data_IF_698668049018
#
_entry.id   IF_698668049018
#
_cell.length_a   1.000
_cell.length_b   1.000
_cell.length_c   1.000
_cell.angle_alpha   90.00
_cell.angle_beta   90.00
_cell.angle_gamma   90.00
#
_symmetry.space_group_name_H-M   'P 1'
#
loop_
_entity.id
_entity.type
_entity.pdbx_description
1 polymer ?
#
# COMPACT_ATOMS: atom_id res chain seq x y z
N UNK A 1 -11.19 -29.68 1.51
CA UNK A 1 -10.35 -28.64 2.12
C UNK A 1 -9.21 -28.57 1.95
N UNK A 2 -8.26 -29.30 0.61
CA UNK A 2 -7.00 -29.24 0.24
C UNK A 2 -6.78 -28.25 -1.22
N UNK A 3 -7.21 -28.07 -1.42
CA UNK A 3 -7.19 -26.76 -3.16
C UNK A 3 -7.16 -25.96 -2.85
N UNK A 4 -8.36 -25.21 -1.96
CA UNK A 4 -7.71 -23.57 -1.66
C UNK A 4 -6.47 -23.61 -0.94
N UNK A 5 -6.08 -24.31 -0.19
CA UNK A 5 -5.06 -23.92 0.75
C UNK A 5 -3.70 -23.26 0.06
N UNK A 6 -3.15 -24.17 -1.36
CA UNK A 6 -1.55 -23.53 -2.14
C UNK A 6 -1.98 -22.25 -2.90
N UNK A 7 -2.73 -21.75 -3.42
CA UNK A 7 -2.93 -20.52 -4.22
C UNK A 7 -3.01 -19.46 -2.78
N UNK A 8 -3.78 -19.54 -1.82
CA UNK A 8 -3.20 -18.85 -0.38
C UNK A 8 -1.98 -18.10 -0.06
N UNK A 9 -1.50 -19.55 -0.06
CA UNK A 9 0.03 -19.50 0.59
C UNK A 9 1.38 -18.46 0.02
N UNK A 10 1.10 -18.14 -1.05
CA UNK A 10 1.82 -17.26 -1.88
C UNK A 10 2.05 -15.80 -1.60
N UNK A 11 3.26 -14.98 -1.31
CA UNK A 11 3.54 -13.58 -0.53
C UNK A 11 3.07 -12.88 -1.78
N UNK A 12 2.56 -11.43 -1.03
CA UNK A 12 2.41 -10.99 -2.01
C UNK A 12 3.64 -10.21 -1.83
N UNK A 13 4.69 -10.12 -3.37
CA UNK A 13 5.56 -9.55 -3.67
C UNK A 13 5.57 -7.91 -3.97
N UNK A 14 6.45 -7.44 -3.83
CA UNK A 14 6.78 -5.66 -4.24
C UNK A 14 6.91 -5.96 -5.43
N UNK A 15 5.92 -4.90 -6.26
CA UNK A 15 6.27 -4.62 -7.97
C UNK A 15 7.20 -3.80 -8.39
N UNK A 16 8.00 -3.22 -7.50
CA UNK A 16 8.63 -2.61 -7.51
C UNK A 16 10.72 -3.35 -7.35
N UNK A 17 10.40 -4.28 -6.72
CA UNK A 17 11.64 -4.84 -6.20
C UNK A 17 11.55 -6.55 -5.89
N UNK A 18 10.56 -7.13 -6.34
CA UNK A 18 10.24 -8.34 -5.88
C UNK A 18 10.12 -8.74 -4.61
N UNK A 19 11.00 -8.04 -3.75
CA UNK A 19 11.01 -8.21 -2.20
C UNK A 19 9.73 -8.60 -1.57
N UNK A 20 9.37 -9.47 -0.57
CA UNK A 20 8.31 -10.37 0.50
C UNK A 20 8.68 -9.21 1.29
N UNK A 21 7.73 -8.20 1.52
CA UNK A 21 7.28 -7.12 2.74
C UNK A 21 6.80 -7.71 3.38
N UNK A 22 7.47 -7.12 4.66
CA UNK A 22 6.13 -7.38 6.12
C UNK A 22 5.12 -6.50 6.09
N UNK A 23 5.14 -5.32 5.21
CA UNK A 23 3.85 -4.30 5.06
C UNK A 23 3.61 -4.09 3.46
N UNK A 24 3.40 -5.13 2.95
CA UNK A 24 3.14 -4.50 1.25
C UNK A 24 1.75 -3.53 1.33
N UNK A 25 1.92 -2.31 0.83
CA UNK A 25 0.74 -1.31 0.50
C UNK A 25 -0.02 -1.45 -1.10
N UNK A 26 -0.86 -1.51 -1.27
CA UNK A 26 -1.62 -0.81 -2.63
C UNK A 26 -1.48 0.28 -2.55
N UNK A 27 -0.70 0.86 -3.54
CA UNK A 27 -0.83 2.76 -3.50
C UNK A 27 -1.03 2.93 -4.90
N UNK A 28 -1.83 4.30 -5.45
CA UNK A 28 -1.73 4.52 -6.61
C UNK A 28 -1.73 5.89 -6.78
N UNK A 29 -0.40 6.43 -7.72
CA UNK A 29 0.10 7.23 -7.71
C UNK A 29 -0.21 8.31 -8.97
N UNK A 30 -0.08 9.62 -8.68
CA UNK A 30 -0.57 10.21 -10.21
C UNK A 30 0.81 10.88 -10.78
N UNK A 31 0.29 11.39 -12.17
CA UNK A 31 1.44 11.74 -13.02
C UNK A 31 1.14 12.02 -13.97
N UNK A 32 0.60 13.49 -14.23
CA UNK A 32 0.35 14.74 -15.20
C UNK A 32 1.79 14.63 -15.91
N UNK A 33 1.56 14.97 -16.98
CA UNK A 33 2.66 15.06 -18.23
C UNK A 33 1.40 15.87 -19.34
N UNK A 34 2.05 17.29 -19.41
CA UNK A 34 1.31 18.31 -20.34
C UNK A 34 2.23 18.97 -21.35
N UNK A 35 1.90 18.79 -22.70
CA UNK A 35 2.47 19.90 -23.77
C UNK A 35 1.17 20.88 -23.60
N UNK A 36 1.50 22.30 -24.60
CA UNK A 36 1.03 23.60 -24.59
C UNK A 36 -0.30 22.86 -25.07
N UNK A 37 -1.32 21.98 -25.81
CA UNK A 37 -2.39 21.55 -26.41
C UNK A 37 -2.89 19.75 -25.46
N UNK A 38 -1.83 19.81 -25.36
CA UNK A 38 -2.45 18.19 -24.46
C UNK A 38 -1.61 18.31 -23.07
N UNK A 39 -2.26 17.59 -22.49
CA UNK A 39 -2.11 17.20 -20.98
C UNK A 39 -3.07 15.42 -20.67
N UNK A 40 -1.87 14.70 -20.66
CA UNK A 40 -2.12 13.22 -20.30
C UNK A 40 -1.95 13.13 -18.31
N UNK A 41 -2.85 12.53 -18.36
CA UNK A 41 -2.77 12.63 -16.88
C UNK A 41 -2.97 10.27 -16.56
N UNK A 42 -2.49 10.10 -15.85
CA UNK A 42 -1.75 8.23 -15.55
C UNK A 42 -2.03 8.02 -14.36
N UNK A 43 -2.55 7.28 -14.02
CA UNK A 43 -2.76 6.72 -12.32
C UNK A 43 -2.00 5.11 -12.07
N UNK A 44 -0.91 5.21 -12.76
CA UNK A 44 -0.11 3.77 -12.22
C UNK A 44 -0.58 3.37 -10.93
N UNK A 45 -0.41 2.23 -10.41
CA UNK A 45 -1.06 1.43 -9.03
C UNK A 45 0.04 0.17 -9.41
N UNK A 46 0.01 -0.16 -7.64
CA UNK A 46 0.73 -1.28 -7.46
C UNK A 46 1.01 -1.90 -6.23
N UNK A 47 1.06 -2.77 -6.07
CA UNK A 47 1.54 -3.38 -4.49
C UNK A 47 2.98 -2.91 -4.43
N UNK A 48 3.73 -1.97 -3.10
CA UNK A 48 4.81 -1.60 -2.80
C UNK A 48 4.98 -1.80 -1.39
N UNK A 49 6.29 -2.06 -1.37
CA UNK A 49 7.13 -1.78 0.03
C UNK A 49 7.26 -0.04 0.16
N UNK A 50 7.95 0.19 1.62
CA UNK A 50 7.96 1.12 1.85
C UNK A 50 8.02 1.98 1.27
N UNK A 51 9.72 1.38 0.97
CA UNK A 51 11.06 2.10 0.19
C UNK A 51 10.70 2.12 -1.18
N UNK A 52 10.05 1.37 -2.21
CA UNK A 52 9.76 1.37 -3.50
C UNK A 52 8.61 2.39 -3.73
N UNK A 53 7.32 2.30 -2.85
CA UNK A 53 6.37 3.21 -2.77
C UNK A 53 7.02 4.80 -2.59
N UNK A 54 8.10 5.35 -1.75
CA UNK A 54 8.20 6.17 -1.33
C UNK A 54 8.96 7.04 -2.84
N UNK A 55 9.90 5.78 -3.33
CA UNK A 55 10.64 6.21 -4.72
C UNK A 55 10.16 6.43 -5.50
N UNK A 56 9.08 5.99 -6.13
CA UNK A 56 7.94 6.15 -7.32
C UNK A 56 6.84 6.82 -6.83
N UNK A 57 6.84 7.55 -5.77
CA UNK A 57 5.76 8.78 -5.24
C UNK A 57 6.95 10.06 -5.57
N UNK A 58 8.24 10.44 -4.88
CA UNK A 58 9.15 11.17 -5.45
C UNK A 58 9.21 11.73 -6.77
N UNK A 59 9.38 9.97 -7.34
CA UNK A 59 10.03 10.09 -8.74
C UNK A 59 8.72 11.19 -9.67
N UNK A 60 7.40 10.57 -9.71
CA UNK A 60 6.31 10.99 -10.45
C UNK A 60 5.93 11.95 -9.81
N UNK A 61 6.28 12.65 -8.71
CA UNK A 61 5.94 14.32 -8.49
C UNK A 61 6.83 15.32 -8.86
N UNK A 62 8.26 14.69 -9.21
CA UNK A 62 9.56 15.65 -9.75
C UNK A 62 8.88 15.49 -11.24
N UNK A 63 8.95 14.17 -11.87
CA UNK A 63 8.40 14.67 -13.18
C UNK A 63 7.29 15.15 -13.52
N UNK A 64 6.22 15.04 -12.73
CA UNK A 64 4.97 15.67 -12.73
C UNK A 64 5.33 17.78 -12.60
N UNK A 65 6.07 17.83 -11.53
CA UNK A 65 6.44 19.12 -11.20
C UNK A 65 7.52 19.79 -12.66
N UNK A 66 7.79 18.75 -13.26
CA UNK A 66 8.96 19.32 -14.12
C UNK A 66 7.97 19.48 -15.72
N UNK A 67 7.01 18.35 -15.95
CA UNK A 67 6.32 18.52 -16.62
C UNK A 67 4.66 19.12 -17.22
N UNK A 68 4.24 18.99 -16.03
CA UNK A 68 2.98 19.04 -16.02
C UNK A 68 2.34 20.65 -15.68
N UNK A 69 3.10 22.21 -15.55
CA UNK A 69 3.07 23.20 -16.55
C UNK A 69 3.08 23.56 -17.05
N UNK A 70 3.61 22.80 -18.67
CA UNK A 70 3.21 23.38 -20.42
C UNK A 70 2.33 23.37 -19.90
N UNK A 71 0.68 23.12 -20.01
CA UNK A 71 -0.76 23.68 -20.16
C UNK A 71 -1.06 24.19 -19.51
N UNK A 72 -2.46 24.73 -20.05
CA UNK A 72 -2.90 25.38 -18.96
C UNK A 72 -4.03 24.88 -18.20
N UNK A 73 -4.24 23.63 -18.39
CA UNK A 73 -5.07 22.75 -18.02
C UNK A 73 -4.30 22.03 -16.97
N UNK A 74 -3.38 21.30 -17.46
CA UNK A 74 -2.06 20.52 -16.48
C UNK A 74 -1.69 21.45 -15.49
N UNK A 75 -2.19 22.81 -15.38
CA UNK A 75 -1.28 23.12 -14.09
C UNK A 75 -2.26 23.04 -12.90
N UNK A 76 -3.59 23.00 -13.47
CA UNK A 76 -4.50 22.61 -12.20
C UNK A 76 -4.45 21.24 -11.55
N UNK A 77 -4.31 20.66 -12.63
CA UNK A 77 -3.92 18.59 -12.65
C UNK A 77 -2.28 18.25 -11.88
N UNK A 78 -1.53 19.54 -12.01
CA UNK A 78 -0.40 19.61 -11.00
C UNK A 78 -0.20 19.35 -9.62
N UNK A 79 -0.54 20.36 -9.25
CA UNK A 79 -0.67 20.83 -8.01
C UNK A 79 -1.71 19.64 -7.43
N UNK A 80 -2.85 19.19 -7.61
CA UNK A 80 -3.44 18.23 -7.06
C UNK A 80 -2.43 16.89 -7.40
N UNK A 81 -2.05 16.13 -8.12
CA UNK A 81 -1.34 15.53 -8.43
C UNK A 81 0.07 15.35 -7.43
N UNK A 82 0.76 16.56 -7.40
CA UNK A 82 1.63 16.51 -6.26
C UNK A 82 1.64 16.42 -4.89
N UNK A 83 0.21 17.05 -4.54
CA UNK A 83 -0.42 16.84 -3.20
C UNK A 83 -0.96 15.68 -2.69
N UNK A 84 -1.43 14.60 -3.73
CA UNK A 84 -1.34 13.57 -3.29
C UNK A 84 -0.30 12.69 -3.61
N UNK A 85 0.64 12.67 -4.36
CA UNK A 85 1.49 12.23 -4.11
C UNK A 85 2.52 12.43 -3.07
N UNK A 86 2.51 13.27 -2.10
CA UNK A 86 3.16 14.28 -0.99
C UNK A 86 2.47 13.29 0.12
N UNK A 87 0.93 13.22 0.22
CA UNK A 87 0.14 12.74 0.79
C UNK A 87 0.39 11.44 1.01
N UNK A 88 1.02 10.47 -0.14
CA UNK A 88 1.45 9.07 -0.19
C UNK A 88 0.69 8.42 -0.96
N UNK A 89 0.26 8.68 -1.66
CA UNK A 89 -0.82 8.27 -3.02
C UNK A 89 -1.98 8.11 -2.54
N UNK A 90 -2.82 7.84 -3.30
CA UNK A 90 -4.17 7.80 -2.91
C UNK A 90 -4.56 5.95 -2.56
N UNK A 91 -4.95 5.48 -1.63
CA UNK A 91 -4.77 4.33 -1.22
C UNK A 91 -6.65 3.75 -1.19
N UNK A 92 -6.55 2.64 -1.92
CA UNK A 92 -7.82 1.67 -1.92
C UNK A 92 -7.79 1.00 -0.39
N UNK A 93 -8.84 0.67 0.65
CA UNK A 93 -9.17 0.16 1.84
C UNK A 93 -9.07 -0.74 1.66
N UNK A 94 -10.16 -1.36 0.60
CA UNK A 94 -10.47 -2.91 0.51
C UNK A 94 -9.50 -3.75 -0.17
N UNK A 95 -8.87 -3.09 -1.04
CA UNK A 95 -7.42 -3.84 -1.77
C UNK A 95 -6.35 -3.97 -0.52
N UNK A 96 -6.23 -3.06 0.21
CA UNK A 96 -5.01 -2.77 0.97
C UNK A 96 -5.59 -3.98 2.22
N UNK A 97 -6.79 -4.06 2.68
CA UNK A 97 -7.14 -5.14 3.22
C UNK A 97 -7.04 -6.42 3.60
N UNK A 98 -7.46 -6.84 1.90
CA UNK A 98 -7.19 -8.00 1.01
C UNK A 98 -5.86 -8.42 1.21
N UNK A 99 -4.66 -6.99 0.96
CA UNK A 99 -3.34 -7.38 0.73
C UNK A 99 -2.76 -8.31 2.22
N UNK A 100 -2.70 -7.39 3.08
CA UNK A 100 -3.29 -7.69 4.03
C UNK A 100 -3.33 -9.25 4.82
N UNK A 101 -4.88 -8.84 4.78
CA UNK A 101 -5.11 -10.58 5.15
C UNK A 101 -4.30 -11.83 4.50
N UNK A 102 -3.95 -11.61 3.17
CA UNK A 102 -3.17 -12.65 2.64
C UNK A 102 -1.88 -12.77 2.79
N UNK A 103 -0.82 -11.35 3.48
CA UNK A 103 0.42 -11.76 3.76
C UNK A 103 0.33 -12.01 5.25
N UNK A 104 -0.68 -11.73 5.86
CA UNK A 104 -0.95 -12.55 6.79
C UNK A 104 -0.81 -14.07 7.48
N UNK A 105 -1.15 -14.51 6.31
CA UNK A 105 -1.46 -15.70 6.26
C UNK A 105 -0.35 -16.57 5.83
N UNK A 106 0.62 -15.83 4.84
CA UNK A 106 2.00 -16.76 4.46
C UNK A 106 3.07 -16.42 5.27
N UNK A 107 3.15 -15.39 6.71
CA UNK A 107 3.76 -14.97 7.66
C UNK A 107 3.38 -16.16 8.69
N UNK A 108 2.13 -16.72 9.01
CA UNK A 108 1.39 -17.26 9.46
C UNK A 108 2.23 -19.17 9.14
N UNK A 109 2.06 -19.60 7.92
CA UNK A 109 2.59 -20.39 7.64
C UNK A 109 3.89 -20.80 7.89
N UNK A 110 4.90 -19.46 8.15
CA UNK A 110 6.49 -19.52 8.31
C UNK A 110 6.28 -19.91 9.10
N UNK A 111 5.57 -19.77 10.25
CA UNK A 111 5.71 -19.70 11.36
C UNK A 111 6.49 -18.39 12.39
N UNK A 112 5.86 -17.54 11.66
CA UNK A 112 6.31 -15.99 12.45
C UNK A 112 4.69 -15.46 12.67
N UNK A 113 4.89 -16.26 14.41
CA UNK A 113 2.78 -15.20 14.37
C UNK A 113 2.82 -14.13 15.06
N UNK A 114 4.50 -13.81 15.55
CA UNK A 114 3.67 -11.77 16.10
C UNK A 114 3.50 -11.11 14.63
N UNK A 115 3.93 -11.28 13.45
CA UNK A 115 4.42 -10.75 12.28
C UNK A 115 2.50 -10.88 11.67
N UNK A 116 2.45 -11.85 11.38
CA UNK A 116 1.03 -12.54 11.27
C UNK A 116 0.11 -11.83 12.03
N UNK A 117 -0.15 -12.01 13.68
CA UNK A 117 -1.07 -11.02 13.92
C UNK A 117 -0.87 -9.63 13.64
N UNK A 118 0.07 -9.11 13.60
CA UNK A 118 -0.23 -7.90 13.54
C UNK A 118 0.04 -7.36 12.58
N UNK A 119 -0.37 -7.92 11.52
CA UNK A 119 -0.46 -8.06 9.34
C UNK A 119 -2.46 -8.05 9.95
N UNK A 120 -3.04 -9.03 10.75
CA UNK A 120 -4.26 -9.46 11.14
C UNK A 120 -5.22 -8.16 11.39
N UNK A 121 -4.82 -7.50 12.39
CA UNK A 121 -4.90 -6.65 13.34
C UNK A 121 -4.78 -5.26 12.26
N UNK A 122 -3.76 -5.09 11.20
CA UNK A 122 -3.95 -3.58 10.73
C UNK A 122 -4.90 -4.16 9.29
N UNK A 123 -5.42 -5.53 8.48
CA UNK A 123 -6.31 -5.94 7.29
C UNK A 123 -7.91 -5.40 8.41
N UNK A 124 -8.16 -5.87 9.15
CA UNK A 124 -9.32 -5.60 10.09
C UNK A 124 -9.09 -4.33 10.37
N UNK A 125 -8.62 -3.63 10.79
CA UNK A 125 -8.29 -2.23 11.06
C UNK A 125 -8.78 -1.38 9.87
N UNK A 126 -8.31 -1.74 8.55
CA UNK A 126 -8.53 -1.16 7.76
C UNK A 126 -9.86 -1.29 7.19
N UNK A 127 -10.12 -2.95 6.81
CA UNK A 127 -11.38 -3.27 6.24
C UNK A 127 -12.75 -2.45 7.16
N UNK A 128 -13.02 -2.05 8.34
CA UNK A 128 -13.62 -1.43 9.38
C UNK A 128 -13.91 0.23 8.53
N UNK A 129 -12.96 0.91 7.78
CA UNK A 129 -13.13 2.02 7.76
C UNK A 129 -13.84 1.93 5.80
N UNK A 130 -14.03 0.63 5.78
CA UNK A 130 -14.88 0.43 4.04
C UNK A 130 -16.18 0.32 4.07
N UNK A 131 -16.76 1.61 3.07
CA UNK A 131 -18.32 1.34 3.01
C UNK A 131 -18.39 -0.03 2.44
N UNK A 132 -19.87 0.05 2.60
CA UNK A 132 -20.21 -1.54 1.75
C UNK A 132 -20.51 -1.14 0.32
N UNK A 133 -21.04 0.41 0.04
CA UNK A 133 -21.34 0.61 -0.99
C UNK A 133 -20.03 0.36 -2.14
N UNK A 134 -18.61 0.18 -1.79
CA UNK A 134 -17.28 0.40 -2.29
C UNK A 134 -17.56 -1.00 -2.99
N UNK A 135 -17.25 -0.96 -4.39
CA UNK A 135 -17.43 -2.17 -5.82
C UNK A 135 -16.25 -3.33 -5.07
N UNK A 136 -15.47 -3.04 -4.19
CA UNK A 136 -14.29 -4.13 -3.56
C UNK A 136 -14.72 -4.37 -2.54
N UNK A 137 -15.59 -4.14 -1.71
CA UNK A 137 -15.79 -4.42 -0.32
C UNK A 137 -15.65 -5.95 -0.07
N UNK A 138 -15.99 -7.39 -1.01
CA UNK A 138 -16.34 -8.43 -0.84
C UNK A 138 -14.73 -9.32 -0.79
N UNK A 139 -13.73 -7.90 -1.81
CA UNK A 139 -12.45 -8.48 -1.81
C UNK A 139 -11.56 -8.29 -0.30
N UNK A 140 -11.59 -7.10 0.18
CA UNK A 140 -11.73 -6.58 1.64
C UNK A 140 -12.21 -7.67 2.76
N UNK A 141 -13.27 -7.68 2.56
CA UNK A 141 -14.53 -9.08 3.22
C UNK A 141 -13.37 -10.01 3.69
N UNK A 142 -13.17 -10.59 2.60
CA UNK A 142 -12.18 -12.11 2.32
C UNK A 142 -10.86 -11.72 3.06
N UNK A 143 -9.97 -10.86 2.75
CA UNK A 143 -8.93 -10.77 3.81
C UNK A 143 -9.07 -10.34 5.07
N UNK A 144 -10.54 -9.87 5.07
CA UNK A 144 -10.42 -9.71 6.85
C UNK A 144 -10.44 -10.65 7.33
N UNK A 145 -11.63 -11.90 6.84
CA UNK A 145 -12.19 -13.07 7.59
C UNK A 145 -10.91 -13.89 8.00
N UNK A 146 -9.94 -13.86 6.38
CA UNK A 146 -8.58 -14.66 7.13
C UNK A 146 -7.63 -14.13 7.93
N UNK A 147 -7.55 -12.97 7.94
CA UNK A 147 -7.19 -12.38 9.27
C UNK A 147 -7.93 -12.20 10.54
N UNK A 148 -8.99 -12.52 10.62
CA UNK A 148 -9.89 -12.91 11.39
C UNK A 148 -9.50 -14.57 12.27
N UNK A 149 -9.31 -15.36 11.25
CA UNK A 149 -9.09 -17.01 11.39
C UNK A 149 -7.97 -17.33 11.89
N UNK A 150 -6.80 -16.28 11.69
CA UNK A 150 -5.28 -16.25 12.19
C UNK A 150 -5.74 -16.06 13.81
N UNK A 151 -6.13 -14.96 13.80
CA UNK A 151 -6.31 -14.38 15.49
C UNK A 151 -7.15 -15.23 16.14
N UNK A 152 -8.31 -15.74 15.83
CA UNK A 152 -8.56 -17.07 16.41
C UNK A 152 -7.67 -18.48 17.02
N UNK A 153 -7.22 -18.59 15.78
CA UNK A 153 -6.19 -19.91 15.79
C UNK A 153 -4.37 -19.13 16.44
N UNK A 154 -4.21 -18.12 16.67
CA UNK A 154 -2.94 -17.92 17.33
C UNK A 154 -3.22 -17.76 18.77
N UNK A 155 -4.90 -18.20 19.37
CA UNK A 155 -4.95 -17.92 20.77
C UNK A 155 -4.82 -16.84 21.44
N UNK A 156 -5.74 -16.05 21.69
CA UNK A 156 -5.34 -14.46 21.91
C UNK A 156 -4.22 -14.03 23.41
N UNK A 157 -2.66 -14.47 22.55
CA UNK A 157 -1.69 -13.90 23.34
C UNK A 157 -2.08 -12.85 22.75
N UNK A 158 -2.39 -11.77 23.64
CA UNK A 158 -2.52 -10.33 23.84
C UNK A 158 -1.25 -9.57 24.46
N UNK A 159 -0.27 -9.73 23.43
CA UNK A 159 1.10 -8.90 23.70
C UNK A 159 0.79 -8.08 22.52
N UNK A 160 -0.02 -6.39 22.80
CA UNK A 160 0.18 -5.99 21.69
C UNK A 160 1.52 -5.28 21.97
N UNK A 161 1.54 -6.38 20.55
CA UNK A 161 3.02 -5.65 19.76
C UNK A 161 2.32 -4.34 19.01
N UNK A 162 3.09 -2.94 19.91
CA UNK A 162 2.67 -1.58 19.39
C UNK A 162 3.25 -1.75 17.56
N UNK A 163 2.17 -1.44 17.21
CA UNK A 163 2.44 -1.77 15.77
C UNK A 163 3.88 -0.56 15.59
N UNK A 164 4.83 -0.99 15.26
CA UNK A 164 6.00 -0.41 14.74
C UNK A 164 6.11 0.13 13.31
N UNK A 165 5.09 0.43 13.09
CA UNK A 165 4.27 0.37 11.72
C UNK A 165 3.38 1.35 11.60
N UNK A 166 2.57 2.22 12.80
CA UNK A 166 1.72 3.33 12.64
C UNK A 166 2.34 4.73 11.60
N UNK A 167 3.62 4.34 11.14
CA UNK A 167 4.61 5.47 10.66
C UNK A 167 3.81 5.40 9.24
N UNK A 168 3.13 4.85 8.58
CA UNK A 168 3.01 4.39 7.23
C UNK A 168 1.87 5.50 7.05
N UNK A 169 1.11 6.28 8.07
CA UNK A 169 -0.21 6.85 7.78
C UNK A 169 0.02 8.46 8.03
N UNK A 170 1.40 8.60 7.97
CA UNK A 170 2.01 10.41 8.17
C UNK A 170 3.09 9.94 7.67
N UNK A 171 3.65 10.76 6.52
CA UNK A 171 4.75 11.14 5.79
C UNK A 171 5.81 11.67 6.95
N UNK A 172 6.59 10.59 7.88
CA UNK A 172 7.05 10.83 9.08
C UNK A 172 8.18 11.73 7.78
N UNK A 173 9.06 13.17 8.59
CA UNK A 173 9.84 14.28 8.27
C UNK A 173 11.07 13.12 7.82
N UNK A 174 11.45 12.11 8.68
CA UNK A 174 12.34 11.60 8.86
C UNK A 174 12.33 10.70 7.07
N UNK A 175 11.33 10.45 6.65
CA UNK A 175 11.03 9.99 4.95
C UNK A 175 11.44 10.64 3.88
N UNK A 176 11.24 12.17 4.22
CA UNK A 176 11.99 13.00 3.15
C UNK A 176 13.40 13.01 3.52
N UNK A 177 14.07 12.83 4.56
CA UNK A 177 15.36 13.44 4.62
C UNK A 177 16.36 11.90 4.06
N UNK A 178 15.34 10.70 4.57
CA UNK A 178 16.23 9.54 3.60
C UNK A 178 16.12 9.62 2.16
N UNK A 179 16.03 10.12 1.44
CA UNK A 179 15.71 10.67 -0.25
C UNK A 179 17.33 11.09 -0.33
N UNK A 180 17.93 11.85 0.38
CA UNK A 180 19.20 12.59 -0.01
C UNK A 180 20.54 11.27 -0.03
N UNK A 181 20.36 10.32 -0.28
CA UNK A 181 21.03 9.24 -0.50
C UNK A 181 20.75 8.49 -1.80
N UNK A 182 21.63 7.85 -2.60
CA UNK A 182 20.98 7.15 -3.58
C UNK A 182 21.15 5.40 -3.13
N UNK A 183 19.63 5.27 -2.44
CA UNK A 183 20.30 3.52 -2.08
C UNK A 183 19.74 2.84 -3.48
N UNK A 184 21.21 2.34 -4.30
CA UNK A 184 21.23 1.60 -5.11
C UNK A 184 20.85 -0.03 -4.64
N UNK A 185 20.45 0.06 -4.94
CA UNK A 185 19.42 -1.55 -5.52
C UNK A 185 20.04 -2.37 -5.88
#
# INVERSE_FOLDING_TARGET
>A
FTQATEAELYPVGCDGCGAVSAQPRFVQYGRVFSLLLFSIRSKPCGVFCVSCASKRLFWNSLVTGMFGWLGFWGFFWTIEVIFINLFGGTKNPAINAFVLGKQAAYFFSKGDPDIAIALAEDSISVFKKISMADPNYEMGKSGSEVAQAILRSCGQKKKRVKSRWSGWTKPSRASFLAFSLPVIC
#
